data_IF_204108307939
#
_entry.id   IF_204108307939
#
_cell.length_a   1.000
_cell.length_b   1.000
_cell.length_c   1.000
_cell.angle_alpha   90.00
_cell.angle_beta   90.00
_cell.angle_gamma   90.00
#
_symmetry.space_group_name_H-M   'P 1'
#
loop_
_entity.id
_entity.type
_entity.pdbx_description
1 polymer ?
#
# COMPACT_ATOMS: atom_id res chain seq x y z
N UNK A 1 11.20 -14.10 3.39
CA UNK A 1 12.96 -13.82 2.14
C UNK A 1 12.71 -13.47 1.11
N UNK A 2 11.98 -13.38 0.28
CA UNK A 2 11.75 -12.42 -0.79
C UNK A 2 11.80 -10.78 -0.49
N UNK A 3 11.00 -10.48 0.57
CA UNK A 3 10.82 -9.26 0.43
C UNK A 3 11.84 -8.72 1.59
N UNK A 4 12.60 -9.64 2.27
CA UNK A 4 14.00 -9.48 3.22
C UNK A 4 14.97 -8.93 2.36
N UNK A 5 14.99 -9.48 0.85
CA UNK A 5 15.99 -8.79 0.00
C UNK A 5 16.14 -7.94 -0.01
N UNK A 6 15.11 -7.34 -0.68
CA UNK A 6 14.58 -5.72 -1.39
C UNK A 6 14.77 -4.97 0.35
N UNK A 7 14.36 -4.74 1.42
CA UNK A 7 14.09 -4.49 2.45
C UNK A 7 16.03 -4.11 2.68
N UNK A 8 16.72 -5.30 2.41
CA UNK A 8 17.91 -5.23 3.06
C UNK A 8 18.84 -4.31 1.80
N UNK A 9 18.77 -4.45 0.28
CA UNK A 9 18.68 -3.40 -0.72
C UNK A 9 18.59 -2.01 -0.82
N UNK A 10 17.63 -1.58 0.18
CA UNK A 10 16.63 -0.16 0.12
C UNK A 10 17.83 -0.01 0.85
N UNK A 11 17.86 -0.30 2.57
CA UNK A 11 18.50 -0.01 3.09
C UNK A 11 19.74 0.11 3.27
N UNK A 12 20.59 -0.72 2.38
CA UNK A 12 22.11 -0.85 1.78
C UNK A 12 21.81 0.87 1.35
N UNK A 13 21.10 1.22 0.52
CA UNK A 13 20.89 2.01 -0.45
C UNK A 13 20.47 3.75 0.18
N UNK A 14 20.28 3.26 0.98
CA UNK A 14 19.97 4.74 2.06
C UNK A 14 21.06 5.61 2.85
N UNK A 15 21.69 3.89 3.30
CA UNK A 15 22.86 4.35 4.42
C UNK A 15 23.91 4.39 3.28
N UNK A 16 24.03 4.39 2.03
CA UNK A 16 24.71 4.83 0.85
C UNK A 16 24.48 6.37 0.26
N UNK A 17 23.55 7.01 1.05
CA UNK A 17 23.16 8.07 0.12
C UNK A 17 22.50 7.97 -0.92
N UNK A 18 22.13 6.68 -1.40
CA UNK A 18 21.34 6.74 -3.08
C UNK A 18 20.32 6.81 -3.14
N UNK A 19 19.36 6.44 -1.66
CA UNK A 19 17.81 7.23 -1.54
C UNK A 19 17.64 7.94 -0.47
N UNK A 20 17.29 8.89 -0.71
CA UNK A 20 16.73 9.58 -0.12
C UNK A 20 15.01 8.96 1.05
N UNK A 21 14.96 9.58 2.36
CA UNK A 21 13.98 8.53 2.81
C UNK A 21 12.62 10.12 3.00
N UNK A 22 11.66 9.60 3.39
CA UNK A 22 10.68 10.88 4.24
C UNK A 22 10.95 11.32 5.33
N UNK A 23 10.98 12.09 5.78
CA UNK A 23 11.29 13.07 6.76
C UNK A 23 9.93 13.59 7.72
N UNK A 24 9.34 12.30 8.36
CA UNK A 24 8.20 12.45 9.19
C UNK A 24 8.63 13.26 10.35
N UNK A 25 8.20 14.88 10.45
CA UNK A 25 8.09 15.78 11.85
C UNK A 25 6.66 15.34 12.59
N UNK A 26 6.96 14.29 13.76
CA UNK A 26 5.87 14.44 14.55
C UNK A 26 6.73 16.05 15.63
N UNK A 27 5.57 16.40 16.10
CA UNK A 27 6.12 17.35 16.96
C UNK A 27 6.64 17.05 18.75
N UNK A 28 7.63 17.40 18.77
CA UNK A 28 8.46 17.08 20.15
C UNK A 28 9.68 15.53 19.99
N UNK A 29 9.20 15.06 18.77
CA UNK A 29 10.18 14.06 18.47
C UNK A 29 11.49 14.36 17.58
N UNK A 30 12.37 13.02 17.50
CA UNK A 30 13.23 13.42 16.37
C UNK A 30 12.50 12.89 15.49
N UNK A 31 13.08 13.74 14.17
CA UNK A 31 12.70 13.11 13.00
C UNK A 31 12.79 11.67 12.36
N UNK A 32 11.68 11.43 12.12
CA UNK A 32 11.44 10.11 11.66
C UNK A 32 11.44 9.75 9.60
N UNK A 33 12.57 9.54 9.67
CA UNK A 33 13.19 8.96 8.23
C UNK A 33 12.35 7.71 7.55
N UNK A 34 11.45 7.52 6.79
CA UNK A 34 10.97 6.52 6.30
C UNK A 34 11.31 6.51 4.78
N UNK A 35 11.95 5.26 4.60
CA UNK A 35 12.44 5.39 3.43
C UNK A 35 11.35 4.22 2.92
N UNK A 36 10.87 3.45 3.21
CA UNK A 36 9.92 2.35 2.72
C UNK A 36 9.07 1.37 3.94
N UNK A 37 7.97 1.16 3.45
CA UNK A 37 6.69 0.26 3.89
C UNK A 37 6.44 -1.15 3.16
N UNK A 38 6.21 -2.44 3.93
CA UNK A 38 6.20 -3.29 3.14
C UNK A 38 4.59 -4.23 3.44
N UNK A 39 3.91 -4.22 3.24
CA UNK A 39 3.06 -5.38 3.60
C UNK A 39 2.87 -6.82 2.77
N UNK A 40 3.19 -7.57 2.84
CA UNK A 40 2.81 -9.06 1.67
C UNK A 40 3.49 -8.39 0.53
N UNK A 41 3.19 -8.35 -0.65
CA UNK A 41 3.59 -7.66 -2.36
C UNK A 41 3.40 -6.46 -2.00
N UNK A 42 2.61 -5.70 -1.56
CA UNK A 42 2.06 -4.15 -1.39
C UNK A 42 3.80 -3.63 -0.89
N UNK A 43 4.30 -2.69 -1.62
CA UNK A 43 5.04 -1.91 -1.43
C UNK A 43 5.22 -0.20 -1.73
N UNK A 44 5.29 0.08 -0.79
CA UNK A 44 5.76 1.65 -1.11
C UNK A 44 7.27 2.18 -0.66
N UNK A 45 7.72 3.03 -1.89
CA UNK A 45 8.96 3.54 -1.72
C UNK A 45 8.87 4.76 -1.72
N UNK A 46 9.36 5.64 -0.74
CA UNK A 46 9.72 6.58 -1.08
C UNK A 46 11.36 7.61 -1.15
N UNK A 47 11.34 8.32 -2.14
CA UNK A 47 12.58 9.31 -2.58
C UNK A 47 12.37 10.16 -2.56
N UNK A 48 13.84 10.99 -2.98
CA UNK A 48 13.59 12.19 -3.63
C UNK A 48 12.94 12.44 -5.25
N UNK A 49 12.28 13.25 -5.90
CA UNK A 49 12.38 13.50 -7.40
C UNK A 49 13.57 14.00 -8.22
N UNK A 50 14.27 12.77 -7.59
CA UNK A 50 15.23 13.55 -8.69
C UNK A 50 15.37 11.81 -10.10
N UNK A 51 16.39 12.10 -10.72
CA UNK A 51 16.67 11.04 -12.09
C UNK A 51 17.51 10.05 -11.57
N UNK A 52 18.54 10.48 -11.29
CA UNK A 52 19.31 10.34 -9.90
C UNK A 52 18.94 9.26 -9.10
N UNK A 53 18.30 9.58 -8.07
CA UNK A 53 17.45 8.50 -7.11
C UNK A 53 16.33 7.62 -7.94
N UNK A 54 16.06 7.68 -9.26
CA UNK A 54 14.77 6.76 -9.76
C UNK A 54 15.57 5.70 -10.34
N UNK A 55 16.94 6.32 -11.25
CA UNK A 55 17.74 5.55 -11.24
C UNK A 55 18.64 4.30 -10.15
N UNK A 56 18.53 4.90 -9.57
CA UNK A 56 19.17 4.17 -8.07
C UNK A 56 17.62 2.94 -7.49
N UNK A 57 16.62 3.68 -7.57
CA UNK A 57 15.63 2.18 -7.25
C UNK A 57 15.26 1.55 -8.39
N UNK A 58 15.50 2.02 -9.75
CA UNK A 58 15.72 1.14 -10.82
C UNK A 58 16.50 -0.10 -11.23
N UNK A 59 17.73 -0.13 -10.38
CA UNK A 59 18.75 -1.23 -10.59
C UNK A 59 18.75 -1.50 -9.10
N UNK A 60 18.03 -1.15 -7.99
CA UNK A 60 17.49 -1.73 -6.85
C UNK A 60 16.54 -2.74 -6.86
N UNK A 61 15.66 -2.55 -7.70
CA UNK A 61 14.53 -3.36 -8.39
C UNK A 61 14.94 -4.34 -9.30
N UNK A 62 15.82 -4.23 -10.17
CA UNK A 62 16.36 -4.82 -11.21
C UNK A 62 17.01 -6.28 -9.94
N UNK A 63 18.25 -5.85 -9.33
CA UNK A 63 18.70 -6.58 -8.79
C UNK A 63 17.84 -7.13 -8.09
N UNK A 64 17.22 -6.79 -7.16
CA UNK A 64 15.92 -8.04 -6.18
C UNK A 64 15.27 -8.88 -7.60
N UNK A 65 14.74 -8.58 -8.67
CA UNK A 65 14.29 -9.49 -9.19
C UNK A 65 15.54 -10.81 -9.02
N UNK A 66 16.65 -10.46 -9.64
CA UNK A 66 17.57 -11.40 -9.96
C UNK A 66 17.95 -12.57 -8.77
N UNK A 67 17.98 -11.47 -7.40
CA UNK A 67 18.63 -11.87 -6.34
C UNK A 67 17.17 -12.79 -5.93
N UNK A 68 15.90 -12.52 -6.03
CA UNK A 68 14.97 -13.12 -4.95
C UNK A 68 14.32 -14.27 -6.07
N UNK A 69 14.26 -14.24 -7.51
CA UNK A 69 13.67 -14.66 -8.78
C UNK A 69 12.26 -14.40 -8.63
N UNK A 70 11.70 -13.16 -7.79
CA UNK A 70 10.24 -13.01 -8.04
C UNK A 70 10.51 -11.73 -9.72
N UNK A 71 9.31 -11.60 -9.77
CA UNK A 71 9.18 -10.25 -10.56
C UNK A 71 8.08 -9.18 -10.30
N UNK A 72 8.72 -7.78 -10.44
CA UNK A 72 7.76 -6.80 -10.02
C UNK A 72 7.25 -6.69 -11.09
N UNK A 73 5.82 -6.32 -10.99
CA UNK A 73 4.68 -6.05 -11.68
C UNK A 73 4.38 -4.60 -12.16
N UNK A 74 5.82 -3.56 -12.83
CA UNK A 74 5.45 -2.48 -13.30
C UNK A 74 4.36 -1.60 -13.92
N UNK A 75 3.30 -2.95 -14.65
CA UNK A 75 2.39 -2.24 -14.71
C UNK A 75 1.21 -1.88 -14.13
N UNK A 76 1.42 -2.40 -13.23
CA UNK A 76 0.43 -2.50 -11.52
C UNK A 76 1.53 -1.24 -10.76
N UNK A 77 2.78 -1.21 -10.85
CA UNK A 77 3.58 -0.31 -10.20
C UNK A 77 3.07 1.58 -10.79
N UNK A 78 2.88 2.41 -9.83
CA UNK A 78 2.64 3.69 -9.81
C UNK A 78 3.93 4.46 -9.00
N UNK A 79 4.87 5.84 -9.64
CA UNK A 79 4.66 6.86 -9.32
C UNK A 79 4.36 7.81 -9.00
N UNK A 80 3.71 8.33 -7.79
CA UNK A 80 2.53 9.45 -7.42
C UNK A 80 3.83 10.67 -6.69
N UNK A 81 3.57 11.86 -7.71
CA UNK A 81 4.70 13.10 -6.86
C UNK A 81 3.79 13.59 -5.89
N UNK A 82 5.10 13.78 -5.14
CA UNK A 82 4.37 14.40 -3.56
C UNK A 82 4.97 15.98 -3.88
N UNK A 83 3.54 16.84 -4.00
CA UNK A 83 4.15 18.74 -4.42
C UNK A 83 4.01 18.59 -6.21
N UNK A 84 4.64 19.56 -6.08
CA UNK A 84 4.66 19.85 -8.02
C UNK A 84 6.18 19.31 -8.04
N UNK A 85 6.46 18.93 -9.11
CA UNK A 85 7.23 17.84 -10.02
C UNK A 85 7.25 17.80 -11.13
N UNK A 86 8.18 18.76 -11.48
CA UNK A 86 7.93 19.10 -13.39
C UNK A 86 8.24 17.69 -14.47
N UNK A 87 9.23 17.09 -13.89
CA UNK A 87 10.04 15.79 -14.67
C UNK A 87 9.37 14.52 -14.41
N UNK A 88 7.67 14.31 -13.84
CA UNK A 88 7.29 13.33 -13.14
C UNK A 88 6.80 12.20 -14.50
N UNK A 89 6.59 12.76 -16.03
CA UNK A 89 7.18 11.62 -16.59
C UNK A 89 8.23 10.80 -17.09
N UNK A 90 9.15 11.81 -16.69
CA UNK A 90 10.49 11.47 -16.96
C UNK A 90 11.18 10.15 -16.05
N UNK A 91 10.30 10.76 -14.71
CA UNK A 91 11.25 9.88 -13.47
C UNK A 91 10.10 8.64 -13.85
N UNK A 92 8.71 8.61 -14.28
CA UNK A 92 8.37 7.06 -14.39
C UNK A 92 8.54 6.63 -15.89
N UNK A 93 8.97 7.01 -17.10
CA UNK A 93 9.26 6.63 -17.78
C UNK A 93 11.30 5.56 -17.19
N UNK A 94 11.76 6.55 -16.14
CA UNK A 94 13.24 5.87 -16.09
C UNK A 94 13.35 4.56 -14.93
N UNK A 95 11.78 4.72 -14.16
CA UNK A 95 11.41 3.55 -13.61
C UNK A 95 10.67 2.19 -14.20
N UNK A 96 10.38 2.89 -15.05
CA UNK A 96 9.49 1.89 -16.00
C UNK A 96 7.74 1.94 -15.56
N UNK A 97 7.53 2.44 -14.72
CA UNK A 97 5.85 2.34 -14.30
C UNK A 97 5.06 3.61 -14.84
N UNK A 98 4.14 3.86 -14.02
CA UNK A 98 2.79 4.75 -14.48
C UNK A 98 3.22 5.89 -13.64
N UNK A 99 2.75 7.01 -13.91
CA UNK A 99 2.37 8.18 -13.27
C UNK A 99 0.83 8.05 -12.93
N UNK A 100 1.16 8.04 -11.44
CA UNK A 100 -0.23 8.19 -10.83
C UNK A 100 -0.34 9.42 -10.13
N UNK A 101 -1.34 9.44 -8.91
CA UNK A 101 -1.71 10.34 -8.10
C UNK A 101 -2.49 10.46 -7.34
N UNK A 102 -2.38 11.26 -6.10
CA UNK A 102 -3.41 11.84 -4.98
C UNK A 102 -4.56 12.13 -4.82
N UNK A 103 -5.35 11.49 -4.64
CA UNK A 103 -5.86 10.62 -3.14
C UNK A 103 -5.67 9.22 -4.20
N UNK A 104 -4.19 8.48 -3.70
CA UNK A 104 -4.42 6.71 -4.13
C UNK A 104 -5.10 5.46 -3.00
N UNK A 105 -4.42 4.52 -3.12
CA UNK A 105 -5.10 3.56 -2.13
C UNK A 105 -3.86 2.63 -1.84
N UNK A 106 -3.75 1.99 -0.42
CA UNK A 106 -2.67 1.30 -0.11
C UNK A 106 -3.13 0.46 1.17
N UNK A 107 -3.44 -0.56 0.57
CA UNK A 107 -4.21 -1.47 1.81
C UNK A 107 -5.73 -1.86 1.49
N UNK A 108 -6.12 -0.40 0.99
CA UNK A 108 -7.63 -0.56 1.02
C UNK A 108 -7.93 0.71 1.72
N UNK A 109 -6.73 1.28 2.06
CA UNK A 109 -6.62 2.74 3.01
C UNK A 109 -6.66 3.80 1.96
N UNK A 110 -7.02 5.11 1.86
CA UNK A 110 -7.12 5.75 1.25
C UNK A 110 -6.08 6.90 1.56
N UNK A 111 -4.76 7.48 0.74
CA UNK A 111 -3.27 7.90 0.93
C UNK A 111 -3.53 9.12 0.77
N UNK A 112 -2.84 10.36 1.07
CA UNK A 112 -3.02 11.38 0.99
C UNK A 112 -3.77 12.47 0.81
N UNK A 113 -5.17 11.79 1.72
CA UNK A 113 -6.42 12.16 2.17
C UNK A 113 -6.14 13.15 3.43
N UNK A 114 -6.71 14.41 3.61
CA UNK A 114 -6.55 15.24 4.61
C UNK A 114 -7.26 14.05 5.73
N UNK A 115 -6.38 13.92 7.54
CA UNK A 115 -6.90 12.90 8.10
C UNK A 115 -8.41 12.91 9.25
N UNK A 116 -8.50 14.87 8.76
CA UNK A 116 -9.63 15.26 9.46
C UNK A 116 -10.86 14.55 8.46
N UNK A 117 -10.80 14.86 7.39
CA UNK A 117 -12.07 14.58 6.54
C UNK A 117 -12.73 13.22 6.70
N UNK A 118 -13.42 13.26 7.69
CA UNK A 118 -14.42 11.62 8.05
C UNK A 118 -15.39 11.27 6.54
N UNK A 119 -16.04 12.20 6.08
CA UNK A 119 -16.35 11.51 4.93
C UNK A 119 -15.68 10.87 3.76
N UNK A 120 -14.32 11.01 4.05
CA UNK A 120 -13.37 10.44 3.20
C UNK A 120 -12.58 8.56 3.60
N UNK A 121 -13.54 8.39 5.01
CA UNK A 121 -13.35 7.30 5.82
C UNK A 121 -14.90 6.08 4.77
N UNK A 122 -15.51 6.83 4.98
CA UNK A 122 -17.06 5.98 4.95
C UNK A 122 -17.14 5.34 3.42
N UNK A 123 -15.80 5.37 3.03
CA UNK A 123 -15.63 4.05 2.00
C UNK A 123 -15.31 2.42 2.75
N UNK A 124 -13.84 3.44 3.61
CA UNK A 124 -13.36 2.43 4.34
C UNK A 124 -14.55 1.80 5.21
N UNK A 125 -15.66 2.21 6.00
CA UNK A 125 -16.45 2.10 6.91
C UNK A 125 -17.63 0.79 6.35
N UNK A 126 -18.35 1.64 5.27
CA UNK A 126 -19.05 0.64 4.22
C UNK A 126 -18.49 -0.80 4.29
N UNK A 127 -17.14 -1.00 3.82
CA UNK A 127 -16.52 -2.10 3.01
C UNK A 127 -16.38 -3.01 4.55
N UNK A 128 -16.07 -2.72 5.78
CA UNK A 128 -15.90 -2.97 6.85
C UNK A 128 -17.48 -3.74 7.70
N UNK A 129 -18.22 -2.74 7.27
CA UNK A 129 -19.75 -2.96 7.81
C UNK A 129 -20.05 -4.24 6.62
N UNK A 130 -19.91 -4.16 5.25
CA UNK A 130 -20.37 -5.23 4.24
C UNK A 130 -19.56 -6.55 5.36
N UNK A 131 -18.52 -7.07 5.26
CA UNK A 131 -17.30 -7.82 5.98
C UNK A 131 -18.30 -8.39 6.92
N UNK A 132 -18.74 -7.94 7.92
CA UNK A 132 -19.11 -7.41 9.53
C UNK A 132 -20.73 -8.09 9.14
N UNK A 133 -21.48 -7.75 8.29
CA UNK A 133 -23.08 -8.45 8.13
C UNK A 133 -22.80 -10.07 7.28
N UNK A 134 -21.67 -9.46 6.41
CA UNK A 134 -21.66 -11.18 5.97
C UNK A 134 -21.39 -12.10 7.15
N UNK A 135 -20.57 -11.75 7.83
CA UNK A 135 -19.91 -12.76 8.93
C UNK A 135 -21.07 -13.03 9.85
N UNK A 136 -21.82 -12.52 10.10
CA UNK A 136 -23.13 -12.13 10.96
C UNK A 136 -24.17 -12.99 10.19
N UNK A 137 -24.02 -13.43 8.74
CA UNK A 137 -25.32 -14.14 8.38
C UNK A 137 -24.53 -15.55 7.80
N UNK A 138 -23.15 -15.69 7.95
CA UNK A 138 -22.71 -17.07 7.67
C UNK A 138 -22.46 -17.87 9.45
N UNK A 139 -22.24 -16.94 10.30
CA UNK A 139 -22.15 -17.91 11.44
C UNK A 139 -24.25 -17.69 12.59
N UNK A 140 -24.92 -16.88 11.87
CA UNK A 140 -26.56 -17.20 12.40
C UNK A 140 -27.00 -17.42 11.23
N UNK A 141 -26.80 -19.32 11.01
CA UNK A 141 -27.83 -19.80 10.29
C UNK A 141 -28.54 -20.71 11.31
N UNK A 142 -29.74 -20.31 10.70
CA UNK A 142 -31.16 -20.75 11.38
C UNK A 142 -31.31 -22.38 11.20
N UNK A 143 -30.38 -22.75 12.91
CA UNK A 143 -31.08 -23.56 13.47
C UNK A 143 -31.79 -23.74 14.64
N UNK A 144 -33.06 -23.79 14.10
CA UNK A 144 -34.12 -24.15 14.79
C UNK A 144 -35.38 -23.60 13.77
N UNK A 145 -35.90 -24.27 12.81
CA UNK A 145 -37.26 -24.71 12.27
C UNK A 145 -38.04 -25.80 12.85
N UNK A 146 -38.09 -26.11 13.86
CA UNK A 146 -38.66 -27.70 14.49
C UNK A 146 -40.29 -27.38 13.80
N UNK A 147 -40.38 -28.24 12.95
CA UNK A 147 -42.03 -28.82 12.76
C UNK A 147 -42.40 -28.95 14.17
N UNK A 148 -43.84 -28.20 14.31
CA UNK A 148 -44.71 -28.64 14.96
C UNK A 148 -46.19 -29.18 13.97
N UNK A 149 -46.24 -30.13 13.24
CA UNK A 149 -47.50 -30.15 12.61
C UNK A 149 -49.10 -30.41 13.43
N UNK A 150 -49.48 -30.03 12.37
CA UNK A 150 -51.06 -30.02 12.88
C UNK A 150 -51.71 -31.10 13.14
N UNK A 151 -53.20 -30.91 14.81
CA UNK A 151 -54.42 -31.24 14.52
C UNK A 151 -54.36 -32.47 15.14
N UNK A 152 -54.96 -32.76 16.54
CA UNK A 152 -56.41 -33.32 16.94
C UNK A 152 -57.26 -34.01 15.73
N UNK A 153 -57.99 -35.05 17.14
CA UNK A 153 -58.68 -35.03 18.28
C UNK A 153 -59.14 -36.24 19.03
N UNK A 154 -59.99 -35.95 19.99
CA UNK A 154 -61.37 -36.67 20.77
C UNK A 154 -61.77 -35.84 20.76
#
# INVERSE_FOLDING_TARGET
MGMEVLDVLIRRAVEGGYISGCNIRGGSRTSLNISHLFFADDTIVFCEASKEQVSHLSWILFWFEVASGLRINLAKSEIIPVGDVEDILELAAELGGRVGSLPSHYLGLPLGVPNRATSMWDGVEERIRGRLALWKRQYISKGGENHSHKKHPD
#
